data_IF_834848788183
#
_entry.id   IF_834848788183
#
_cell.length_a   1.000
_cell.length_b   1.000
_cell.length_c   1.000
_cell.angle_alpha   90.00
_cell.angle_beta   90.00
_cell.angle_gamma   90.00
#
_symmetry.space_group_name_H-M   'P 1'
#
loop_
_entity.id
_entity.type
_entity.pdbx_description
1 polymer ?
#
# COMPACT_ATOMS: atom_id res chain seq x y z
N UNK A 1 -2.05 -19.53 7.63
CA UNK A 1 -2.80 -20.79 7.62
C UNK A 1 -2.72 -22.08 6.28
N UNK A 2 -3.74 -23.08 5.50
CA UNK A 2 -3.51 -23.45 4.52
C UNK A 2 -3.30 -22.56 3.82
N UNK A 3 -4.18 -21.04 3.75
CA UNK A 3 -4.95 -20.35 2.63
C UNK A 3 -3.63 -19.20 2.68
N UNK A 4 -2.52 -19.33 3.41
CA UNK A 4 -1.51 -18.40 2.98
C UNK A 4 -0.71 -18.74 1.75
N UNK A 5 -0.65 -17.47 1.14
CA UNK A 5 0.71 -17.50 -0.05
C UNK A 5 2.25 -17.94 0.69
N UNK A 6 1.90 -18.86 0.87
CA UNK A 6 3.68 -18.96 0.91
C UNK A 6 4.44 -19.20 -0.13
N UNK A 7 6.03 -18.50 -0.29
CA UNK A 7 6.66 -19.16 -1.00
C UNK A 7 7.26 -20.80 -0.94
N UNK A 8 7.87 -20.98 -1.90
CA UNK A 8 8.51 -22.56 -2.14
C UNK A 8 7.12 -23.43 -2.52
N UNK A 9 5.79 -23.35 -2.44
CA UNK A 9 5.03 -24.50 -2.72
C UNK A 9 3.70 -23.44 -3.64
N UNK A 10 3.38 -24.69 -4.92
CA UNK A 10 2.24 -23.75 -5.49
C UNK A 10 0.63 -23.57 -4.63
N UNK A 11 0.23 -22.89 -4.73
CA UNK A 11 -0.82 -21.92 -3.79
C UNK A 11 -2.05 -22.22 -4.47
N UNK A 12 -3.38 -22.55 -4.33
CA UNK A 12 -4.64 -21.94 -4.70
C UNK A 12 -4.73 -20.90 -4.81
N UNK A 13 -5.58 -19.80 -5.89
CA UNK A 13 -5.76 -18.59 -5.21
C UNK A 13 -7.15 -18.81 -6.45
N UNK A 14 -7.64 -17.68 -6.22
CA UNK A 14 -8.50 -17.03 -7.07
C UNK A 14 -8.02 -15.37 -7.75
N UNK A 15 -8.08 -15.58 -9.12
CA UNK A 15 -7.03 -14.55 -9.62
C UNK A 15 -7.69 -13.75 -10.79
N UNK A 16 -7.52 -11.96 -11.02
CA UNK A 16 -8.69 -11.97 -11.16
C UNK A 16 -7.74 -11.07 -12.70
N UNK A 17 -8.34 -11.14 -13.57
CA UNK A 17 -7.16 -10.34 -14.51
C UNK A 17 -7.55 -9.14 -15.61
N UNK A 18 -7.17 -7.82 -15.51
CA UNK A 18 -8.09 -6.93 -16.19
C UNK A 18 -6.67 -6.59 -17.29
N UNK A 19 -7.09 -5.39 -18.33
CA UNK A 19 -6.64 -5.08 -19.29
C UNK A 19 -6.90 -3.72 -19.02
N UNK A 20 -5.66 -2.94 -18.82
CA UNK A 20 -5.55 -1.34 -18.34
C UNK A 20 -5.30 -0.69 -19.60
N UNK A 21 -6.48 0.48 -19.87
CA UNK A 21 -5.71 1.61 -20.84
C UNK A 21 -4.63 2.67 -20.31
N UNK A 22 -4.51 3.05 -21.03
CA UNK A 22 -3.12 4.52 -21.20
C UNK A 22 -3.84 5.61 -19.79
N UNK A 23 -5.07 5.45 -19.62
CA UNK A 23 -6.15 6.57 -18.95
C UNK A 23 -6.42 5.93 -17.58
N UNK A 24 -5.73 4.69 -17.66
CA UNK A 24 -6.17 4.14 -16.44
C UNK A 24 -7.28 3.38 -15.88
N UNK A 25 -8.31 3.22 -17.21
CA UNK A 25 -9.69 2.75 -17.29
C UNK A 25 -9.69 0.97 -17.52
N UNK A 26 -10.46 0.14 -17.27
CA UNK A 26 -10.27 -1.21 -17.55
C UNK A 26 -11.83 -1.46 -18.48
N UNK A 27 -11.69 -2.73 -18.88
CA UNK A 27 -13.47 -2.72 -20.16
C UNK A 27 -13.47 -4.45 -19.03
N UNK A 28 -14.92 -4.70 -18.49
CA UNK A 28 -15.36 -5.43 -18.02
C UNK A 28 -15.23 -6.56 -18.59
N UNK A 29 -15.55 -6.78 -20.37
CA UNK A 29 -15.60 -7.64 -21.27
C UNK A 29 -14.41 -8.78 -21.40
N UNK A 30 -13.01 -7.83 -21.01
CA UNK A 30 -11.75 -8.42 -21.15
C UNK A 30 -11.16 -8.79 -20.20
N UNK A 31 -11.94 -8.26 -19.03
CA UNK A 31 -11.61 -9.14 -17.29
C UNK A 31 -11.57 -10.61 -17.72
N UNK A 32 -10.80 -11.60 -16.85
CA UNK A 32 -10.77 -12.33 -16.40
C UNK A 32 -10.52 -12.99 -15.04
N UNK A 33 -12.08 -13.67 -14.25
CA UNK A 33 -11.68 -14.29 -12.83
C UNK A 33 -11.68 -15.51 -13.14
N UNK A 34 -10.44 -16.25 -12.15
CA UNK A 34 -10.39 -18.00 -12.24
C UNK A 34 -10.39 -18.31 -11.25
N UNK A 35 -9.76 -19.72 -10.85
CA UNK A 35 -9.61 -20.29 -10.07
C UNK A 35 -7.74 -20.84 -10.64
N UNK A 36 -7.20 -20.19 -10.14
CA UNK A 36 -5.79 -20.76 -9.98
C UNK A 36 -4.09 -21.38 -9.31
N UNK A 37 -3.58 -21.41 -9.69
CA UNK A 37 -2.44 -22.33 -8.75
C UNK A 37 -1.50 -21.33 -8.70
N UNK A 38 -0.58 -20.76 -7.73
CA UNK A 38 0.32 -19.70 -7.93
C UNK A 38 1.41 -20.54 -7.36
N UNK A 39 2.97 -19.77 -7.63
CA UNK A 39 3.78 -19.68 -7.18
C UNK A 39 4.02 -18.07 -6.92
N UNK A 40 4.81 -18.21 -5.55
CA UNK A 40 4.50 -16.53 -5.29
C UNK A 40 6.15 -16.49 -4.30
N UNK A 41 6.91 -15.31 -4.66
CA UNK A 41 7.33 -14.69 -3.68
C UNK A 41 7.17 -13.59 -2.65
N UNK A 42 8.14 -13.86 -1.59
CA UNK A 42 7.13 -13.03 -0.21
C UNK A 42 8.64 -11.33 -0.38
N UNK A 43 7.69 -10.13 -0.54
CA UNK A 43 8.90 -9.26 -0.12
C UNK A 43 8.06 -8.34 0.30
N UNK A 44 9.09 -7.77 1.64
CA UNK A 44 8.20 -6.46 2.22
C UNK A 44 8.39 -5.18 1.54
N UNK A 45 7.75 -4.53 2.31
CA UNK A 45 7.64 -2.71 1.43
C UNK A 45 9.11 -1.93 1.62
N UNK A 46 9.52 -2.59 2.61
CA UNK A 46 10.80 -2.06 2.40
C UNK A 46 11.97 -2.32 1.44
N UNK A 47 11.90 -3.38 1.12
CA UNK A 47 12.57 -4.26 -0.30
C UNK A 47 12.00 -4.18 -1.35
N UNK A 48 10.82 -3.90 -1.56
CA UNK A 48 10.28 -3.43 -2.97
C UNK A 48 10.65 -1.63 -3.05
N UNK A 49 10.37 -1.20 -2.07
CA UNK A 49 10.97 0.84 -2.15
C UNK A 49 12.21 0.81 -2.16
N UNK A 50 13.55 -0.24 -1.53
CA UNK A 50 14.64 -0.11 -2.30
C UNK A 50 15.16 -0.47 -3.43
N UNK A 51 14.31 -1.56 -3.83
CA UNK A 51 14.67 -1.68 -5.19
C UNK A 51 14.35 -0.64 -6.53
N UNK A 52 13.13 -0.56 -5.90
CA UNK A 52 12.38 0.66 -7.03
C UNK A 52 13.66 2.36 -6.55
N UNK A 53 14.51 2.26 -5.66
CA UNK A 53 14.75 3.60 -5.56
C UNK A 53 16.49 3.54 -6.29
N UNK A 54 17.13 2.61 -5.85
CA UNK A 54 18.23 2.09 -6.57
C UNK A 54 18.56 2.25 -8.20
N UNK A 55 17.51 1.78 -8.68
CA UNK A 55 17.73 1.99 -10.19
C UNK A 55 17.26 3.39 -10.48
N UNK A 56 16.92 4.17 -10.01
CA UNK A 56 16.37 5.64 -10.37
C UNK A 56 17.30 6.27 -10.18
N UNK A 57 18.41 6.05 -9.24
CA UNK A 57 20.07 6.58 -9.00
C UNK A 57 20.63 6.09 -10.06
N UNK A 58 20.53 4.47 -10.55
CA UNK A 58 21.40 3.97 -11.56
C UNK A 58 21.20 4.96 -12.58
N UNK A 59 19.20 5.20 -13.08
CA UNK A 59 19.42 5.81 -13.90
C UNK A 59 19.63 7.59 -13.86
N UNK A 60 19.87 8.16 -13.43
CA UNK A 60 20.10 9.69 -13.03
C UNK A 60 21.56 9.54 -13.42
N UNK A 61 22.28 8.88 -12.84
CA UNK A 61 23.88 8.96 -12.73
C UNK A 61 24.73 8.69 -13.95
N UNK A 62 23.78 8.17 -15.31
CA UNK A 62 24.03 7.79 -16.32
C UNK A 62 23.38 9.10 -17.32
N UNK A 63 23.08 10.08 -16.68
CA UNK A 63 22.61 11.53 -17.43
C UNK A 63 24.07 12.30 -17.25
N UNK A 64 24.18 13.03 -17.57
CA UNK A 64 25.46 13.76 -17.88
C UNK A 64 25.15 15.08 -17.15
N UNK A 65 25.60 15.37 -15.64
CA UNK A 65 25.32 16.58 -15.14
C UNK A 65 26.06 16.67 -13.86
N UNK A 66 26.90 17.72 -13.64
CA UNK A 66 27.51 18.04 -13.36
C UNK A 66 28.30 17.68 -11.13
N UNK A 67 29.46 17.63 -11.10
CA UNK A 67 30.12 17.35 -10.31
C UNK A 67 30.15 18.32 -8.90
N UNK A 68 29.67 17.57 -7.66
CA UNK A 68 29.47 18.33 -6.36
C UNK A 68 28.18 18.53 -5.94
N UNK A 69 27.39 17.88 -4.89
CA UNK A 69 26.86 18.05 -3.97
C UNK A 69 27.37 16.70 -2.57
N UNK A 70 27.55 17.33 -1.35
CA UNK A 70 27.73 16.57 -0.23
C UNK A 70 26.98 16.15 0.28
N UNK A 71 27.28 14.04 0.49
CA UNK A 71 26.34 13.58 1.42
C UNK A 71 26.84 13.47 2.87
N UNK A 72 25.75 13.90 3.44
CA UNK A 72 25.53 14.18 4.89
C UNK A 72 25.19 12.66 5.22
N UNK A 73 25.69 11.90 5.54
CA UNK A 73 25.58 11.01 6.20
C UNK A 73 25.04 10.79 7.82
N UNK A 74 23.95 10.07 8.07
CA UNK A 74 23.42 10.10 9.13
C UNK A 74 22.97 8.53 9.39
N UNK A 75 24.30 8.01 10.27
CA UNK A 75 23.80 6.47 10.47
C UNK A 75 23.13 6.70 12.02
N UNK A 76 22.08 6.00 11.92
CA UNK A 76 21.56 5.07 12.84
C UNK A 76 20.74 4.04 12.24
N UNK A 77 21.29 2.89 12.27
CA UNK A 77 20.56 1.95 11.37
C UNK A 77 20.51 0.71 12.67
N UNK A 78 19.15 0.84 13.79
CA UNK A 78 18.80 -0.20 14.03
C UNK A 78 18.83 -1.38 13.60
N UNK A 79 19.28 -2.31 13.94
CA UNK A 79 19.67 -3.53 13.55
C UNK A 79 18.45 -4.61 14.17
N UNK A 80 17.62 -5.01 13.59
CA UNK A 80 16.50 -5.84 13.24
C UNK A 80 16.68 -6.36 12.32
N UNK A 81 18.08 -7.34 11.95
CA UNK A 81 18.26 -8.17 10.73
C UNK A 81 18.10 -9.17 10.91
N UNK A 82 16.97 -9.82 11.11
CA UNK A 82 16.38 -11.30 10.19
C UNK A 82 15.38 -11.00 8.61
N UNK A 83 16.40 -9.97 7.61
CA UNK A 83 16.63 -10.07 6.60
C UNK A 83 17.74 -10.66 5.34
N UNK A 84 17.89 -11.71 5.19
CA UNK A 84 18.40 -11.88 4.00
C UNK A 84 18.14 -11.20 3.37
N UNK A 85 18.70 -9.94 2.76
CA UNK A 85 18.85 -8.93 1.37
C UNK A 85 18.63 -9.71 0.31
N UNK A 86 17.96 -10.74 -0.32
CA UNK A 86 17.67 -11.28 -1.59
C UNK A 86 17.81 -9.87 -2.31
N UNK A 87 18.85 -10.48 -3.06
CA UNK A 87 19.25 -9.26 -4.13
C UNK A 87 17.71 -9.30 -5.55
N UNK A 88 17.09 -8.42 -5.73
CA UNK A 88 15.95 -8.47 -6.26
C UNK A 88 16.28 -8.32 -7.71
N UNK A 89 16.11 -9.61 -8.25
CA UNK A 89 16.74 -9.81 -9.66
C UNK A 89 16.16 -8.84 -10.74
N UNK A 90 16.85 -8.59 -11.77
CA UNK A 90 16.06 -7.35 -12.80
C UNK A 90 14.90 -7.95 -13.86
N UNK A 91 14.43 -9.09 -13.61
CA UNK A 91 13.04 -9.55 -14.06
C UNK A 91 12.15 -9.07 -13.28
N UNK A 92 12.39 -9.05 -11.86
CA UNK A 92 11.68 -9.05 -10.26
C UNK A 92 11.02 -7.29 -10.52
N UNK A 93 12.80 -6.79 -10.87
CA UNK A 93 12.09 -5.11 -10.96
C UNK A 93 11.50 -4.68 -11.84
N UNK A 94 11.95 -4.95 -13.39
CA UNK A 94 10.77 -5.11 -14.51
C UNK A 94 9.76 -5.00 -14.21
N UNK A 95 8.71 -6.02 -13.40
CA UNK A 95 7.72 -5.85 -13.32
C UNK A 95 7.21 -5.24 -11.88
N UNK A 96 7.68 -5.15 -10.83
CA UNK A 96 7.51 -4.08 -9.68
C UNK A 96 7.27 -2.45 -10.48
N UNK A 97 8.05 -2.09 -11.62
CA UNK A 97 7.91 -1.01 -12.60
C UNK A 97 6.65 -1.21 -12.63
N UNK A 98 6.51 -2.38 -13.71
CA UNK A 98 5.07 -2.53 -13.89
C UNK A 98 3.95 -1.94 -13.45
N UNK A 99 3.99 -2.79 -12.30
CA UNK A 99 3.27 -2.53 -10.97
C UNK A 99 2.74 -1.11 -10.60
N UNK A 100 3.91 -0.48 -10.90
CA UNK A 100 3.96 1.18 -9.95
C UNK A 100 3.35 2.23 -11.07
N UNK A 101 4.15 1.57 -12.60
CA UNK A 101 3.08 2.96 -13.34
C UNK A 101 1.41 2.33 -13.55
N UNK A 102 1.17 0.56 -13.01
CA UNK A 102 -0.22 0.54 -13.15
C UNK A 102 -1.36 1.40 -11.70
N UNK A 103 -0.46 1.33 -11.16
CA UNK A 103 -0.65 1.75 -10.05
C UNK A 103 -0.84 3.28 -9.75
N UNK A 104 -0.54 4.10 -10.08
CA UNK A 104 0.16 5.39 -10.70
C UNK A 104 -1.00 5.69 -12.02
N UNK A 105 -1.62 4.36 -12.62
CA UNK A 105 -2.66 4.91 -13.65
C UNK A 105 -3.74 5.35 -13.15
N UNK A 106 -4.21 3.99 -11.87
CA UNK A 106 -5.18 3.65 -11.22
C UNK A 106 -5.90 4.95 -10.44
N UNK A 107 -4.56 5.36 -9.48
CA UNK A 107 -4.45 6.37 -8.50
C UNK A 107 -5.26 8.02 -9.15
N UNK A 108 -4.92 8.19 -10.93
CA UNK A 108 -4.75 9.60 -11.63
C UNK A 108 -6.27 9.09 -12.19
N UNK A 109 -6.71 8.27 -12.14
CA UNK A 109 -8.18 7.65 -12.86
C UNK A 109 -9.26 7.79 -11.76
N UNK A 110 -8.73 7.33 -10.60
CA UNK A 110 -9.97 7.74 -9.77
C UNK A 110 -9.61 9.24 -8.85
N UNK A 111 -8.59 9.48 -8.77
CA UNK A 111 -8.55 11.46 -9.04
C UNK A 111 -9.78 11.94 -9.53
N UNK A 112 -9.51 11.74 -10.43
CA UNK A 112 -10.22 12.48 -12.04
C UNK A 112 -11.68 12.33 -11.83
N UNK A 113 -12.18 10.72 -11.26
CA UNK A 113 -13.46 10.69 -11.18
C UNK A 113 -13.92 10.71 -9.36
N UNK A 114 -12.86 11.58 -8.69
CA UNK A 114 -13.64 12.68 -7.59
C UNK A 114 -13.13 11.55 -6.31
N UNK A 115 -12.16 10.80 -6.50
CA UNK A 115 -11.79 10.27 -5.17
C UNK A 115 -10.87 10.85 -4.09
N UNK A 116 -10.78 10.91 -2.97
CA UNK A 116 -9.81 11.80 -2.18
C UNK A 116 -8.72 11.17 -2.01
N UNK A 117 -7.81 11.42 -2.59
CA UNK A 117 -6.29 11.00 -2.14
C UNK A 117 -6.06 10.46 -0.67
N UNK A 118 -6.44 11.90 -0.17
CA UNK A 118 -5.63 11.52 1.35
C UNK A 118 -6.63 10.76 2.38
N UNK A 119 -7.76 9.63 2.37
CA UNK A 119 -7.88 8.90 3.59
C UNK A 119 -7.66 7.27 3.56
N UNK A 120 -6.45 7.21 3.74
CA UNK A 120 -5.62 6.20 4.14
C UNK A 120 -4.16 6.57 4.57
N UNK A 121 -3.35 5.63 5.07
CA UNK A 121 -2.52 6.04 6.35
C UNK A 121 -1.31 7.09 6.06
N UNK A 122 -0.95 7.47 4.95
CA UNK A 122 -0.30 8.82 4.67
C UNK A 122 -0.70 10.09 5.65
N UNK A 123 -1.89 10.01 6.27
CA UNK A 123 -2.25 11.26 7.23
C UNK A 123 -2.56 10.80 8.60
N UNK A 124 -3.09 9.22 8.71
CA UNK A 124 -3.12 8.30 10.17
C UNK A 124 -2.35 8.05 10.50
N UNK A 125 -1.35 8.28 11.71
CA UNK A 125 -0.27 7.36 12.30
C UNK A 125 -1.24 6.28 12.55
N UNK A 126 0.00 5.36 11.91
CA UNK A 126 -0.47 3.69 12.34
C UNK A 126 0.53 4.07 13.14
N UNK A 127 0.14 3.09 14.27
CA UNK A 127 1.34 2.67 15.32
C UNK A 127 1.50 1.14 15.71
N UNK A 128 2.63 1.11 15.54
CA UNK A 128 3.25 0.01 15.28
C UNK A 128 3.85 -0.29 17.03
N UNK A 129 3.62 -1.58 17.46
CA UNK A 129 4.32 -2.33 18.79
C UNK A 129 4.86 -3.46 18.81
N UNK A 130 5.74 -3.57 19.53
CA UNK A 130 6.95 -4.72 19.21
C UNK A 130 6.90 -5.01 20.90
N UNK A 131 6.59 -6.09 20.64
CA UNK A 131 6.81 -6.65 22.47
C UNK A 131 7.70 -7.33 22.13
N UNK A 132 8.91 -7.69 22.89
CA UNK A 132 9.89 -8.75 22.60
C UNK A 132 10.50 -8.90 24.50
N UNK A 133 10.86 -10.27 24.49
CA UNK A 133 10.99 -10.64 25.76
C UNK A 133 12.39 -10.06 26.32
N UNK A 134 12.74 -9.42 27.57
CA UNK A 134 14.16 -8.87 28.18
C UNK A 134 14.35 -9.39 29.61
N UNK A 135 15.05 -9.46 29.59
CA UNK A 135 15.17 -9.93 30.98
C UNK A 135 15.64 -9.17 32.05
N UNK A 136 14.92 -8.52 32.75
CA UNK A 136 15.02 -6.47 33.76
C UNK A 136 13.54 -6.33 33.45
N UNK A 137 12.66 -6.15 32.72
CA UNK A 137 11.29 -6.12 32.57
C UNK A 137 10.72 -6.62 33.98
N UNK A 138 9.65 -5.60 34.14
CA UNK A 138 9.05 -6.19 35.50
C UNK A 138 7.87 -7.34 35.19
N UNK A 139 7.64 -7.47 33.73
CA UNK A 139 6.81 -8.64 33.63
C UNK A 139 7.47 -9.53 32.40
N UNK A 140 8.91 -9.44 32.23
CA UNK A 140 9.46 -10.11 31.34
C UNK A 140 9.45 -9.49 30.03
N UNK A 141 9.07 -8.43 29.55
CA UNK A 141 8.54 -7.64 28.20
C UNK A 141 8.85 -6.20 28.45
N UNK A 142 9.67 -6.24 27.22
CA UNK A 142 10.16 -5.03 26.53
C UNK A 142 8.72 -4.38 26.01
N UNK A 143 8.15 -3.12 25.56
CA UNK A 143 7.26 -3.33 24.77
C UNK A 143 7.71 -1.55 23.97
N UNK A 144 7.69 -1.68 22.69
CA UNK A 144 8.08 -0.10 22.29
C UNK A 144 6.86 0.13 21.09
N UNK A 145 6.55 1.25 21.17
CA UNK A 145 5.23 2.02 20.69
C UNK A 145 6.40 2.73 19.60
N UNK A 146 5.87 2.33 18.67
CA UNK A 146 6.43 3.71 17.79
C UNK A 146 5.43 4.03 16.76
N UNK A 147 5.46 5.03 15.88
CA UNK A 147 4.97 5.13 14.01
C UNK A 147 5.14 4.02 13.86
N UNK A 148 3.75 3.44 13.00
CA UNK A 148 4.46 1.99 11.81
C UNK A 148 4.86 2.47 10.89
N UNK A 149 5.63 2.04 10.44
CA UNK A 149 6.86 1.97 8.77
C UNK A 149 5.93 2.65 8.13
N UNK A 150 4.82 3.04 7.84
CA UNK A 150 4.27 4.13 6.97
C UNK A 150 4.84 5.73 7.03
N UNK A 151 5.67 5.48 8.62
CA UNK A 151 5.79 7.07 8.89
C UNK A 151 7.41 7.78 8.81
N UNK A 152 8.06 6.59 8.37
CA UNK A 152 9.74 6.75 8.43
C UNK A 152 10.31 6.02 6.63
N UNK A 153 10.72 7.41 6.37
CA UNK A 153 11.22 7.12 5.07
C UNK A 153 11.35 6.78 3.48
N UNK A 154 10.25 6.01 3.72
CA UNK A 154 10.02 5.27 2.44
C UNK A 154 9.45 5.67 1.38
N UNK A 155 9.37 5.89 0.43
CA UNK A 155 8.21 6.73 -0.98
C UNK A 155 7.16 6.47 -0.93
N UNK A 156 6.51 5.36 0.30
CA UNK A 156 5.75 4.64 0.02
C UNK A 156 4.75 3.95 -1.23
N UNK A 157 5.45 4.08 -2.51
CA UNK A 157 5.71 3.56 -3.77
C UNK A 157 5.04 2.12 -3.50
N UNK A 158 6.11 1.39 -2.62
CA UNK A 158 4.94 -0.42 -2.65
C UNK A 158 3.67 -0.42 -2.26
N UNK A 159 3.22 0.12 -0.89
CA UNK A 159 1.98 0.18 -0.37
C UNK A 159 1.05 0.80 -1.25
N UNK A 160 1.56 1.96 -2.02
CA UNK A 160 0.55 2.50 -3.13
C UNK A 160 0.03 1.49 -4.37
N UNK A 161 1.22 0.75 -4.87
CA UNK A 161 1.24 -0.40 -5.63
C UNK A 161 -0.03 -1.43 -4.81
N UNK A 162 0.14 -1.96 -3.81
CA UNK A 162 -0.77 -3.25 -3.09
C UNK A 162 -2.22 -2.07 -3.29
N UNK A 163 -2.11 -1.19 -2.05
CA UNK A 163 -3.78 -0.40 -2.44
C UNK A 163 -4.31 0.13 -3.75
N UNK A 164 -3.39 0.32 -4.47
CA UNK A 164 -4.18 0.64 -5.89
C UNK A 164 -4.96 -0.74 -6.70
N UNK A 165 -3.68 -1.52 -6.71
CA UNK A 165 -4.13 -3.27 -7.43
C UNK A 165 -5.25 -3.90 -6.38
N UNK A 166 -5.13 -3.87 -5.22
CA UNK A 166 -6.19 -4.37 -4.38
C UNK A 166 -7.67 -3.47 -4.71
N UNK A 167 -7.54 -2.38 -4.67
CA UNK A 167 -9.06 -1.29 -5.12
C UNK A 167 -9.16 -1.83 -6.47
N UNK A 168 -8.48 -1.74 -7.62
CA UNK A 168 -8.76 -2.13 -9.01
C UNK A 168 -9.13 -3.47 -8.72
N UNK A 169 -8.76 -5.17 -8.37
CA UNK A 169 -9.11 -5.96 -8.11
C UNK A 169 -10.85 -5.86 -7.49
N UNK A 170 -11.12 -5.19 -6.30
CA UNK A 170 -12.35 -4.92 -6.25
C UNK A 170 -13.44 -4.46 -6.50
N UNK A 171 -12.21 -3.22 -7.51
CA UNK A 171 -13.60 -2.61 -8.50
C UNK A 171 -14.18 -3.90 -9.31
N UNK A 172 -12.98 -4.43 -9.95
CA UNK A 172 -13.31 -5.16 -10.97
C UNK A 172 -14.31 -6.36 -10.60
N UNK A 173 -14.61 -6.67 -9.60
CA UNK A 173 -15.12 -7.85 -9.41
C UNK A 173 -16.74 -6.89 -9.23
N UNK A 174 -16.66 -6.01 -8.95
CA UNK A 174 -17.82 -5.27 -8.29
C UNK A 174 -18.94 -5.49 -9.65
N UNK A 175 -17.96 -4.68 -10.43
CA UNK A 175 -18.44 -3.90 -11.91
C UNK A 175 -19.19 -5.43 -13.61
N UNK A 176 -17.89 -6.36 -12.70
CA UNK A 176 -18.43 -8.07 -13.30
C UNK A 176 -19.86 -8.66 -12.68
N UNK A 177 -19.91 -8.08 -11.04
CA UNK A 177 -21.15 -8.94 -10.70
C UNK A 177 -22.31 -8.06 -11.25
N UNK A 178 -22.33 -6.95 -11.21
CA UNK A 178 -23.60 -5.75 -11.61
C UNK A 178 -23.59 -5.68 -12.96
N UNK A 179 -22.80 -6.35 -13.88
CA UNK A 179 -23.39 -6.79 -15.99
C UNK A 179 -23.88 -7.87 -15.61
N UNK A 180 -23.55 -8.72 -14.82
CA UNK A 180 -24.20 -10.15 -14.56
C UNK A 180 -25.20 -10.29 -13.72
N UNK A 181 -26.03 -9.13 -13.13
CA UNK A 181 -27.02 -9.49 -11.99
C UNK A 181 -26.34 -10.29 -11.32
N UNK A 182 -25.58 -10.71 -10.51
CA UNK A 182 -24.63 -11.39 -9.66
C UNK A 182 -24.77 -10.71 -7.97
N UNK A 183 -25.45 -11.56 -7.64
CA UNK A 183 -25.74 -10.85 -5.85
C UNK A 183 -24.21 -11.17 -4.93
N UNK A 184 -23.72 -9.90 -4.59
CA UNK A 184 -22.19 -10.17 -3.96
C UNK A 184 -22.56 -9.08 -2.87
N UNK A 185 -21.84 -9.03 -1.76
CA UNK A 185 -21.54 -8.49 -0.73
C UNK A 185 -20.74 -7.01 -0.84
N UNK A 186 -21.80 -6.06 -0.83
CA UNK A 186 -20.75 -4.57 -0.85
C UNK A 186 -20.36 -4.15 0.32
N UNK A 187 -19.46 -3.13 0.51
CA UNK A 187 -18.90 -2.21 0.96
C UNK A 187 -19.48 -0.38 0.01
N UNK A 188 -20.92 0.15 0.75
CA UNK A 188 -20.97 1.51 0.64
C UNK A 188 -20.59 2.33 1.36
N UNK A 189 -20.03 3.49 0.92
CA UNK A 189 -19.46 5.02 1.84
C UNK A 189 -20.93 5.56 1.68
N UNK A 190 -21.74 5.97 2.64
CA UNK A 190 -22.89 7.11 2.66
C UNK A 190 -22.01 8.16 2.27
N UNK A 191 -22.98 9.20 1.56
CA UNK A 191 -22.61 10.47 1.46
C UNK A 191 -22.72 11.07 3.18
N UNK A 192 -22.02 11.98 2.90
CA UNK A 192 -21.84 12.40 4.59
C UNK A 192 -23.07 12.85 5.40
N UNK A 193 -24.02 11.77 6.57
CA UNK A 193 -24.69 12.78 7.22
C UNK A 193 -24.12 14.35 7.61
N UNK A 194 -25.31 15.16 7.26
CA UNK A 194 -25.34 16.70 8.06
C UNK A 194 -24.59 16.28 9.48
N UNK A 195 -23.54 16.01 10.21
CA UNK A 195 -23.24 16.21 11.70
C UNK A 195 -23.60 17.49 11.95
N UNK A 196 -24.80 18.01 12.54
CA UNK A 196 -25.10 19.71 12.86
C UNK A 196 -23.87 19.96 13.54
N UNK A 197 -23.68 21.52 13.26
CA UNK A 197 -22.38 22.39 13.80
C UNK A 197 -23.00 22.14 15.86
N UNK A 198 -24.07 21.82 16.50
CA UNK A 198 -23.96 21.55 17.35
C UNK A 198 -23.86 20.37 17.68
N UNK A 199 -23.73 18.84 17.33
CA UNK A 199 -23.70 17.93 17.82
C UNK A 199 -21.90 18.13 17.83
N UNK A 200 -21.26 18.69 16.87
CA UNK A 200 -20.04 18.74 17.18
C UNK A 200 -19.42 19.57 18.26
N UNK A 201 -20.04 20.57 18.75
CA UNK A 201 -19.54 21.29 19.88
C UNK A 201 -20.14 20.61 21.40
N UNK A 202 -20.66 19.04 21.21
CA UNK A 202 -20.82 18.69 22.36
C UNK A 202 -19.61 17.87 22.91
N UNK A 203 -18.62 17.55 21.58
CA UNK A 203 -17.56 16.51 21.88
C UNK A 203 -16.35 17.35 22.32
N UNK A 204 -15.36 16.84 23.35
CA UNK A 204 -14.36 17.54 23.97
C UNK A 204 -12.96 16.72 23.51
N UNK A 205 -12.11 17.81 23.50
CA UNK A 205 -10.65 17.33 22.84
C UNK A 205 -10.76 16.75 21.59
N UNK A 206 -9.49 16.20 21.70
CA UNK A 206 -9.51 14.78 20.36
C UNK A 206 -10.37 14.78 19.32
N UNK A 207 -11.65 14.48 19.92
CA UNK A 207 -12.77 14.01 19.37
C UNK A 207 -13.47 15.34 18.62
N UNK A 208 -13.46 16.60 19.18
CA UNK A 208 -13.88 17.41 18.88
C UNK A 208 -13.50 17.89 17.23
N UNK A 209 -12.10 18.00 17.42
CA UNK A 209 -11.00 18.50 16.32
C UNK A 209 -11.17 17.35 15.14
N UNK A 210 -11.29 16.33 15.38
CA UNK A 210 -11.89 14.95 14.60
C UNK A 210 -13.04 15.16 14.38
N UNK A 211 -14.45 15.81 14.72
CA UNK A 211 -15.69 15.98 14.27
C UNK A 211 -15.20 17.29 13.40
N UNK A 212 -14.69 18.13 13.44
CA UNK A 212 -14.66 19.38 12.89
C UNK A 212 -13.71 19.23 11.71
N UNK A 213 -13.10 18.59 11.27
CA UNK A 213 -12.61 18.13 10.21
C UNK A 213 -13.50 17.29 9.39
N UNK A 214 -14.54 16.45 9.73
CA UNK A 214 -15.43 15.64 9.41
C UNK A 214 -16.49 17.18 8.55
N UNK A 215 -16.32 18.41 9.28
CA UNK A 215 -17.52 18.87 9.08
C UNK A 215 -17.37 19.90 8.00
N UNK A 216 -15.87 19.85 7.94
CA UNK A 216 -15.45 20.56 6.47
C UNK A 216 -15.34 19.65 5.25
#
# INVERSE_FOLDING_TARGET
GPLSLRPGAPVCALSIGVVISANGEFSVDEMQIVPSLVFVERFTYSQVDAALAAITNLELQMAPGPADADAVADADADADADADAATVDDETVGLLRRLEWVGARRLAYRIAGGAIDGVAPEQLPDVSIKATREEGELDGWAVRVGLGDASRDATQTARKIVTECMLLAGEAVARYADEREIALPFRSQSLRDDVGLEDAKALDGLCRSWAAIRTM
#
